data_IF_953989226954
#
_entry.id   IF_953989226954
#
_cell.length_a   1.000
_cell.length_b   1.000
_cell.length_c   1.000
_cell.angle_alpha   90.00
_cell.angle_beta   90.00
_cell.angle_gamma   90.00
#
_symmetry.space_group_name_H-M   'P 1'
#
loop_
_entity.id
_entity.type
_entity.pdbx_description
1 polymer ?
#
# COMPACT_ATOMS: atom_id res chain seq x y z
N UNK A 1 -12.84 11.84 8.89
CA UNK A 1 -11.80 10.99 9.38
C UNK A 1 -11.75 9.45 9.06
N UNK A 2 -10.95 8.77 7.79
CA UNK A 2 -10.74 7.70 7.77
C UNK A 2 -11.27 6.52 8.88
N UNK A 3 -11.78 5.11 9.03
CA UNK A 3 -11.65 4.59 10.21
C UNK A 3 -10.54 3.98 9.74
N UNK A 4 -10.02 2.93 11.29
CA UNK A 4 -8.80 2.23 10.97
C UNK A 4 -8.56 1.05 10.44
N UNK A 5 -10.00 0.70 10.25
CA UNK A 5 -10.19 -0.85 9.45
C UNK A 5 -10.41 -0.02 7.61
N UNK A 6 -10.87 0.91 7.44
CA UNK A 6 -10.32 1.41 6.25
C UNK A 6 -9.49 1.71 5.78
N UNK A 7 -8.53 2.36 6.29
CA UNK A 7 -7.20 2.72 6.35
C UNK A 7 -6.41 1.21 6.20
N UNK A 8 -6.68 0.54 7.16
CA UNK A 8 -5.74 -1.12 6.61
C UNK A 8 -6.32 -1.64 5.45
N UNK A 9 -7.64 -1.60 4.91
CA UNK A 9 -7.80 -1.73 3.86
C UNK A 9 -7.13 -1.69 2.41
N UNK A 10 -7.40 -0.03 2.55
CA UNK A 10 -6.32 0.77 1.72
C UNK A 10 -4.73 0.40 1.54
N UNK A 11 -4.49 0.33 2.47
CA UNK A 11 -2.89 0.34 3.17
C UNK A 11 -2.26 -0.99 2.74
N UNK A 12 -3.47 -2.32 2.35
CA UNK A 12 -3.13 -3.31 2.02
C UNK A 12 -3.55 -3.67 0.35
N UNK A 13 -4.22 -2.60 -0.09
CA UNK A 13 -4.35 -2.67 -1.79
C UNK A 13 -3.28 -2.13 -2.28
N UNK A 14 -2.42 -1.09 -1.56
CA UNK A 14 -1.68 -0.06 -1.86
C UNK A 14 0.01 -0.65 -1.95
N UNK A 15 0.10 -1.37 -0.88
CA UNK A 15 1.29 -2.82 -0.39
C UNK A 15 1.52 -3.81 -1.84
N UNK A 16 0.55 -3.96 -2.14
CA UNK A 16 -0.01 -5.21 -3.01
C UNK A 16 -0.21 -4.88 -4.46
N UNK A 17 -0.38 -3.49 -4.72
CA UNK A 17 -0.42 -3.12 -6.24
C UNK A 17 0.46 -3.63 -7.22
N UNK A 18 0.42 -3.54 -8.06
CA UNK A 18 2.11 -3.67 -9.24
C UNK A 18 2.21 -1.63 -9.31
N UNK A 19 3.54 -1.70 -9.61
CA UNK A 19 3.80 -0.79 -9.46
C UNK A 19 3.65 0.10 -10.60
N UNK A 20 3.92 -0.18 -11.56
CA UNK A 20 3.14 0.57 -13.20
C UNK A 20 2.36 0.72 -13.11
N UNK A 21 1.26 0.54 -12.94
CA UNK A 21 -0.26 0.81 -12.42
C UNK A 21 -0.51 1.63 -11.29
N UNK A 22 -0.12 1.22 -10.48
CA UNK A 22 0.05 2.46 -9.69
C UNK A 22 0.94 3.99 -9.27
N UNK A 23 1.96 3.99 -10.38
CA UNK A 23 2.33 5.26 -10.98
C UNK A 23 1.45 5.52 -11.67
N UNK A 24 0.54 5.17 -12.92
CA UNK A 24 0.06 5.72 -13.91
C UNK A 24 -1.03 5.90 -12.76
N UNK A 25 -1.54 5.45 -12.22
CA UNK A 25 -2.96 6.22 -11.69
C UNK A 25 -2.68 7.55 -10.13
N UNK A 26 -1.63 7.07 -9.92
CA UNK A 26 -1.18 8.37 -9.38
C UNK A 26 -0.50 9.83 -10.23
N UNK A 27 -0.03 9.64 -11.09
CA UNK A 27 -0.04 10.63 -12.49
C UNK A 27 -1.05 11.33 -12.68
N UNK A 28 -2.40 10.66 -12.57
CA UNK A 28 -3.65 10.96 -13.53
C UNK A 28 -4.58 11.74 -12.45
N UNK A 29 -3.96 11.74 -10.97
CA UNK A 29 -4.51 12.51 -10.05
C UNK A 29 -3.70 13.86 -10.27
N UNK A 30 -2.93 14.15 -10.85
CA UNK A 30 -1.90 15.68 -11.57
C UNK A 30 -1.37 16.16 -10.17
N UNK A 31 -1.59 17.57 -10.10
CA UNK A 31 -0.59 18.17 -9.21
C UNK A 31 -0.54 17.22 -7.62
N UNK A 32 0.04 16.69 -7.10
CA UNK A 32 0.33 16.46 -5.79
C UNK A 32 0.60 17.59 -4.48
N UNK A 33 -0.08 17.54 -3.62
CA UNK A 33 0.51 18.40 -2.17
C UNK A 33 1.91 18.17 -2.33
N UNK A 34 2.34 19.40 -1.67
CA UNK A 34 4.27 19.31 -1.32
C UNK A 34 3.97 18.33 -0.13
N UNK A 35 5.02 17.50 0.27
CA UNK A 35 5.66 16.35 1.13
C UNK A 35 7.05 16.33 1.52
N UNK A 36 7.13 16.30 2.36
CA UNK A 36 8.66 15.73 3.36
C UNK A 36 8.65 14.77 3.47
N UNK A 37 9.95 14.32 3.38
CA UNK A 37 10.20 13.17 3.96
C UNK A 37 10.53 12.69 5.94
N UNK A 38 9.81 12.21 6.63
CA UNK A 38 9.64 11.86 7.48
C UNK A 38 10.95 10.58 7.86
N UNK A 39 10.82 9.90 6.92
CA UNK A 39 11.76 8.74 6.53
C UNK A 39 11.82 8.49 5.46
N UNK A 40 12.91 8.63 4.75
CA UNK A 40 13.47 8.15 3.08
C UNK A 40 12.81 7.11 3.02
N UNK A 41 12.67 6.05 1.71
CA UNK A 41 12.44 5.01 1.19
C UNK A 41 13.74 4.39 1.52
N UNK A 42 13.32 3.07 3.23
CA UNK A 42 14.67 2.79 3.28
C UNK A 42 14.05 1.23 3.10
N UNK A 43 15.38 0.76 2.54
CA UNK A 43 15.39 -1.04 2.28
C UNK A 43 15.61 -1.70 3.62
N UNK A 44 15.02 -2.29 3.83
CA UNK A 44 14.86 -3.34 5.45
C UNK A 44 14.49 -4.90 5.07
N UNK A 45 14.57 -5.64 6.10
CA UNK A 45 14.10 -6.84 6.40
C UNK A 45 13.14 -7.21 7.39
N UNK A 46 12.00 -7.49 7.25
CA UNK A 46 11.08 -8.42 8.59
C UNK A 46 11.23 -10.14 8.58
N UNK A 47 11.13 -10.22 10.02
CA UNK A 47 11.46 -11.45 10.08
C UNK A 47 9.82 -12.29 10.38
N UNK A 48 9.66 -13.31 9.01
CA UNK A 48 8.68 -14.19 9.04
C UNK A 48 8.10 -14.71 9.96
N UNK A 49 7.12 -14.78 10.70
CA UNK A 49 6.75 -15.99 11.99
C UNK A 49 6.03 -16.99 10.93
N UNK A 50 5.96 -18.45 11.41
CA UNK A 50 5.26 -19.51 11.36
C UNK A 50 4.33 -20.00 11.98
N UNK A 51 3.93 -21.14 12.10
CA UNK A 51 3.31 -21.84 13.04
C UNK A 51 3.68 -23.43 12.91
N UNK A 52 3.65 -24.25 13.54
CA UNK A 52 4.49 -25.81 13.47
C UNK A 52 3.06 -26.51 13.13
N UNK A 53 2.73 -26.82 12.09
CA UNK A 53 1.44 -27.46 11.80
C UNK A 53 0.60 -26.51 11.49
N UNK A 54 0.56 -25.54 11.20
CA UNK A 54 -0.18 -24.22 10.92
C UNK A 54 -1.17 -23.94 11.88
N UNK A 55 -1.23 -24.29 13.14
CA UNK A 55 -1.88 -23.70 14.41
C UNK A 55 -1.05 -23.89 15.74
N UNK A 56 0.31 -24.82 15.69
CA UNK A 56 1.19 -24.90 17.02
C UNK A 56 1.85 -23.74 16.85
N UNK A 57 2.82 -23.63 18.02
CA UNK A 57 3.96 -22.87 18.69
C UNK A 57 4.38 -22.06 17.34
N UNK A 58 4.48 -20.63 17.65
CA UNK A 58 5.40 -19.70 16.80
C UNK A 58 6.55 -19.96 16.58
N UNK A 59 7.40 -19.94 15.22
CA UNK A 59 8.81 -20.09 14.51
C UNK A 59 9.27 -18.99 14.21
N UNK A 60 10.13 -18.87 13.99
CA UNK A 60 10.83 -18.00 12.98
C UNK A 60 11.16 -19.17 11.24
N UNK A 61 10.37 -18.40 10.45
CA UNK A 61 10.31 -19.32 9.18
C UNK A 61 11.45 -18.97 8.18
N UNK A 62 11.93 -17.36 8.18
CA UNK A 62 13.01 -16.46 7.64
C UNK A 62 12.73 -15.32 7.75
N UNK A 63 13.59 -14.58 6.60
CA UNK A 63 13.28 -13.10 6.44
C UNK A 63 12.73 -12.99 4.95
N UNK A 64 12.52 -11.77 5.05
CA UNK A 64 11.54 -10.98 4.14
C UNK A 64 12.28 -9.55 3.71
N UNK A 65 12.84 -9.74 2.51
CA UNK A 65 12.71 -7.71 1.96
C UNK A 65 11.85 -7.24 2.21
N UNK A 66 12.02 -6.05 2.51
CA UNK A 66 10.60 -4.76 3.13
C UNK A 66 11.08 -3.34 2.63
N UNK A 67 10.11 -2.26 2.00
CA UNK A 67 10.65 -1.05 1.88
C UNK A 67 10.10 -0.56 2.75
N UNK A 68 10.19 0.78 3.48
CA UNK A 68 9.20 1.08 3.99
C UNK A 68 9.76 2.59 3.78
N UNK A 69 8.51 3.39 3.85
CA UNK A 69 8.66 5.31 4.06
C UNK A 69 7.45 5.43 4.75
N UNK A 70 8.01 6.61 5.16
CA UNK A 70 6.99 7.90 5.70
C UNK A 70 7.35 9.65 5.24
N UNK A 71 5.96 9.82 5.40
CA UNK A 71 5.96 11.12 4.71
C UNK A 71 4.94 11.96 5.55
N UNK A 72 5.09 13.35 5.29
CA UNK A 72 4.42 14.74 5.97
C UNK A 72 4.15 15.18 4.97
N UNK A 73 2.43 15.46 4.82
CA UNK A 73 1.95 16.11 3.74
C UNK A 73 1.73 17.67 4.46
N UNK A 74 2.05 18.51 3.26
CA UNK A 74 1.32 20.21 3.91
C UNK A 74 0.51 20.59 3.78
N UNK A 75 -0.98 19.97 3.65
CA UNK A 75 -2.16 20.35 3.20
C UNK A 75 -2.68 22.14 3.32
N UNK A 76 -1.91 22.57 2.70
CA UNK A 76 -2.37 24.47 2.42
C UNK A 76 -2.97 25.12 3.62
N UNK A 77 -2.83 24.84 4.83
CA UNK A 77 -3.09 25.72 6.28
C UNK A 77 -3.90 24.70 7.20
N UNK A 78 -3.98 23.22 6.55
CA UNK A 78 -4.94 22.38 8.01
C UNK A 78 -3.45 21.84 8.93
N UNK A 79 -3.60 20.50 9.89
CA UNK A 79 -2.56 19.87 10.32
C UNK A 79 -2.04 19.17 9.27
N UNK A 80 -0.87 19.13 9.34
CA UNK A 80 0.07 18.13 8.93
C UNK A 80 -0.10 16.56 8.48
N UNK A 81 -0.63 15.62 7.60
CA UNK A 81 -1.04 14.63 7.63
C UNK A 81 0.33 13.31 7.44
N UNK A 82 0.38 12.35 8.53
CA UNK A 82 1.50 11.56 8.04
C UNK A 82 0.60 10.19 7.64
N UNK A 83 1.91 10.30 6.28
CA UNK A 83 1.02 9.03 5.37
C UNK A 83 2.53 7.81 5.30
N UNK A 84 2.41 6.39 5.17
CA UNK A 84 2.70 5.68 5.74
C UNK A 84 2.98 4.47 4.61
N UNK A 85 3.94 4.15 3.97
CA UNK A 85 4.38 2.81 2.94
C UNK A 85 5.24 2.16 3.33
N UNK A 86 4.77 0.73 3.61
CA UNK A 86 5.47 -0.48 3.69
C UNK A 86 4.83 -1.52 2.03
N UNK A 87 6.40 -1.84 1.92
CA UNK A 87 5.71 -2.70 0.40
C UNK A 87 6.60 -3.94 0.42
N UNK A 88 6.56 -5.13 0.08
CA UNK A 88 7.12 -6.22 0.24
C UNK A 88 8.29 -6.23 -1.04
N UNK A 89 9.43 -6.27 -1.26
CA UNK A 89 10.93 -5.96 -1.58
C UNK A 89 11.36 -4.81 -1.74
N UNK A 90 12.10 -4.41 -2.51
CA UNK A 90 13.39 -3.55 -2.77
C UNK A 90 12.95 -1.90 -3.44
N UNK A 91 11.74 -1.78 -3.98
CA UNK A 91 10.76 -0.27 -4.83
C UNK A 91 11.17 0.61 -3.54
N UNK A 92 11.96 1.01 -3.35
CA UNK A 92 11.59 2.55 -2.67
C UNK A 92 10.30 3.78 -3.34
N UNK A 93 9.86 3.61 -5.15
CA UNK A 93 9.26 4.62 -5.56
C UNK A 93 7.89 3.76 -5.03
N UNK A 94 7.72 2.43 -4.69
CA UNK A 94 6.12 1.77 -4.36
C UNK A 94 6.09 2.03 -3.22
N UNK A 95 7.07 2.46 -2.15
CA UNK A 95 6.95 2.90 -0.80
C UNK A 95 6.47 3.93 -0.70
N UNK A 96 7.37 5.03 -1.49
CA UNK A 96 6.88 6.17 -1.61
C UNK A 96 5.72 6.89 -2.08
N UNK A 97 4.96 6.02 -3.14
CA UNK A 97 3.98 6.33 -3.78
C UNK A 97 2.28 5.92 -2.60
N UNK A 98 3.06 4.77 -1.81
CA UNK A 98 1.68 3.90 -0.80
C UNK A 98 1.86 4.73 0.12
N UNK A 99 3.32 5.22 0.35
CA UNK A 99 2.95 6.88 1.67
C UNK A 99 1.97 7.72 1.21
N UNK A 100 2.31 8.17 -0.18
CA UNK A 100 2.06 9.16 -0.68
C UNK A 100 0.08 9.25 -0.91
N UNK A 101 -0.11 8.30 -1.17
CA UNK A 101 -1.70 7.77 -1.19
C UNK A 101 -2.00 7.84 0.04
N UNK A 102 -1.52 6.94 0.71
CA UNK A 102 -2.47 6.93 2.50
C UNK A 102 -2.30 7.76 3.15
N UNK A 103 -1.42 8.92 3.34
CA UNK A 103 -1.59 10.54 3.46
C UNK A 103 -2.92 11.10 2.99
N UNK A 104 -2.73 11.20 1.37
CA UNK A 104 -3.80 11.69 0.71
C UNK A 104 -5.54 11.23 1.44
N UNK A 105 -5.26 10.07 1.43
CA UNK A 105 -6.69 9.05 2.02
C UNK A 105 -7.28 9.54 3.04
N UNK A 106 -6.02 10.10 4.31
CA UNK A 106 -6.28 10.98 5.23
C UNK A 106 -7.19 12.48 5.18
N UNK A 107 -6.82 12.89 4.03
CA UNK A 107 -6.98 14.40 3.36
C UNK A 107 -8.48 14.64 3.32
N UNK A 108 -9.59 15.31 3.67
CA UNK A 108 -10.72 14.82 3.54
C UNK A 108 -10.97 15.88 2.08
N UNK A 109 -10.14 16.95 1.39
CA UNK A 109 -10.53 16.91 -0.07
C UNK A 109 -9.30 16.65 -1.26
N UNK A 110 -8.66 15.35 -0.35
CA UNK A 110 -8.26 14.07 -1.36
C UNK A 110 -8.86 13.02 -1.23
N UNK A 111 -9.61 12.46 -0.67
CA UNK A 111 -10.63 11.19 -0.27
C UNK A 111 -10.93 10.68 -1.44
N UNK A 112 -11.70 11.01 -1.60
CA UNK A 112 -12.55 11.11 -2.55
C UNK A 112 -12.09 10.64 -4.23
N UNK A 113 -11.15 11.60 -4.70
CA UNK A 113 -10.52 10.84 -5.67
C UNK A 113 -9.51 10.25 -5.46
N UNK A 114 -8.81 10.11 -4.50
CA UNK A 114 -7.82 9.01 -3.97
C UNK A 114 -8.02 7.79 -4.59
N UNK A 115 -9.54 7.80 -3.39
CA UNK A 115 -10.38 6.21 -3.38
C UNK A 115 -10.86 5.86 -4.61
N UNK A 116 -11.85 6.53 -5.69
CA UNK A 116 -11.73 6.33 -6.92
C UNK A 116 -11.03 6.19 -7.95
N UNK A 117 -10.24 6.50 -7.88
CA UNK A 117 -8.85 7.03 -9.09
C UNK A 117 -7.97 6.48 -8.54
N UNK A 118 -7.44 5.90 -7.80
CA UNK A 118 -6.47 4.90 -7.29
C UNK A 118 -6.42 3.45 -6.81
N UNK A 119 -7.40 2.81 -5.63
CA UNK A 119 -8.11 2.60 -4.68
C UNK A 119 -8.85 1.28 -5.69
N UNK A 120 -9.87 2.17 -5.63
CA UNK A 120 -10.76 1.14 -6.95
C UNK A 120 -10.66 0.56 -7.77
N UNK A 121 -9.44 1.25 -8.29
CA UNK A 121 -8.89 0.64 -9.58
C UNK A 121 -8.07 -0.84 -9.71
N UNK A 122 -7.05 -0.75 -8.36
CA UNK A 122 -6.21 -1.35 -7.97
C UNK A 122 -7.05 -2.88 -7.47
N UNK A 123 -7.80 -2.34 -6.48
CA UNK A 123 -8.55 -3.57 -5.98
C UNK A 123 -9.38 -4.23 -7.39
N UNK A 124 -10.32 -3.42 -8.03
CA UNK A 124 -10.50 -4.34 -9.09
C UNK A 124 -9.62 -5.81 -10.22
N UNK A 125 -8.18 -5.03 -10.08
CA UNK A 125 -7.17 -5.49 -10.47
C UNK A 125 -7.10 -6.95 -9.91
N UNK A 126 -6.26 -6.43 -9.04
CA UNK A 126 -6.32 -7.50 -7.79
C UNK A 126 -7.47 -8.72 -7.77
N UNK A 127 -8.68 -8.02 -7.77
CA UNK A 127 -9.64 -9.28 -7.77
C UNK A 127 -9.72 -10.27 -9.36
N UNK A 128 -9.46 -9.47 -10.33
CA UNK A 128 -9.43 -10.17 -11.63
C UNK A 128 -8.34 -11.12 -11.67
N UNK A 129 -7.10 -10.98 -11.46
CA UNK A 129 -6.22 -11.47 -10.77
C UNK A 129 -6.46 -12.88 -9.93
N UNK A 130 -6.82 -13.10 -9.18
CA UNK A 130 -7.46 -14.15 -8.43
C UNK A 130 -7.96 -14.33 -8.79
N UNK A 131 -9.47 -14.23 -9.34
CA UNK A 131 -10.54 -15.20 -10.19
C UNK A 131 -9.66 -15.96 -11.54
N UNK A 132 -8.71 -15.26 -12.23
CA UNK A 132 -8.20 -16.26 -13.25
C UNK A 132 -7.68 -17.46 -12.87
N UNK A 133 -6.61 -17.66 -11.21
CA UNK A 133 -5.88 -17.80 -11.00
C UNK A 133 -7.19 -19.06 -10.21
N UNK A 134 -7.81 -18.79 -9.92
CA UNK A 134 -9.10 -19.73 -9.29
C UNK A 134 -9.59 -20.49 -9.97
N UNK A 135 -10.02 -20.04 -11.07
CA UNK A 135 -10.35 -21.08 -12.61
C UNK A 135 -9.44 -21.74 -12.91
N UNK A 136 -7.95 -21.51 -13.23
CA UNK A 136 -6.73 -22.10 -13.38
C UNK A 136 -6.62 -23.68 -12.87
N UNK A 137 -6.89 -23.09 -11.19
CA UNK A 137 -6.28 -24.20 -10.56
C UNK A 137 -7.56 -25.14 -10.12
N UNK A 138 -8.81 -24.81 -9.84
CA UNK A 138 -10.18 -25.33 -10.11
C UNK A 138 -10.02 -26.58 -11.40
N UNK A 139 -9.18 -25.93 -12.30
CA UNK A 139 -9.20 -26.99 -13.59
C UNK A 139 -8.33 -28.01 -13.50
N UNK A 140 -7.67 -28.45 -12.59
CA UNK A 140 -6.35 -29.64 -12.30
C UNK A 140 -6.92 -29.73 -10.68
N UNK A 141 -8.36 -29.94 -10.69
CA UNK A 141 -8.77 -30.96 -9.60
C UNK A 141 -10.01 -32.39 -10.49
#
# INVERSE_FOLDING_TARGET
MVSQTQRQACMATLAKAELTQLEELVEQLGLLPEYNFLRSPEIGSAMVRSRIGGSGSDFNLGEITITRCVIQIEAGGEECITGFGYVKGRSRRHAELAAVCDGLLQCPSWYERVEVEVIQPLNATTQRTHELEQRQTSATK
#
